data_IF_368997594417
#
_entry.id   IF_368997594417
#
_cell.length_a   1.000
_cell.length_b   1.000
_cell.length_c   1.000
_cell.angle_alpha   90.00
_cell.angle_beta   90.00
_cell.angle_gamma   90.00
#
_symmetry.space_group_name_H-M   'P 1'
#
loop_
_entity.id
_entity.type
_entity.pdbx_description
1 polymer ?
#
# COMPACT_ATOMS: atom_id res chain seq x y z
N UNK A 1 53.26 -19.44 -34.58
CA UNK A 1 53.52 -18.92 -33.07
C UNK A 1 53.39 -17.80 -32.72
N UNK A 2 51.78 -18.06 -32.37
CA UNK A 2 50.82 -16.89 -31.91
C UNK A 2 49.88 -17.17 -31.73
N UNK A 3 49.50 -17.93 -30.13
CA UNK A 3 48.40 -18.45 -29.52
C UNK A 3 47.62 -17.06 -29.12
N UNK A 4 46.27 -17.09 -29.44
CA UNK A 4 45.77 -16.15 -28.71
C UNK A 4 44.85 -17.40 -27.88
N UNK A 5 44.95 -16.52 -26.67
CA UNK A 5 44.29 -16.73 -25.68
C UNK A 5 43.01 -16.12 -25.26
N UNK A 6 41.57 -16.96 -25.24
CA UNK A 6 40.48 -16.17 -25.30
C UNK A 6 40.33 -16.58 -23.70
N UNK A 7 40.27 -15.15 -22.74
CA UNK A 7 39.70 -15.06 -21.58
C UNK A 7 38.19 -15.35 -21.34
N UNK A 8 37.46 -16.27 -21.08
CA UNK A 8 35.95 -16.39 -21.01
C UNK A 8 35.68 -15.61 -19.36
N UNK A 9 35.55 -14.75 -19.45
CA UNK A 9 34.68 -13.83 -18.28
C UNK A 9 33.45 -14.37 -18.00
N UNK A 10 33.33 -15.37 -16.83
CA UNK A 10 32.33 -16.23 -16.03
C UNK A 10 31.73 -15.11 -15.31
N UNK A 11 30.97 -14.34 -16.14
CA UNK A 11 29.31 -13.38 -15.39
C UNK A 11 28.82 -14.94 -13.72
N UNK A 12 29.25 -14.30 -13.01
CA UNK A 12 28.93 -15.17 -11.17
C UNK A 12 27.96 -14.29 -11.39
N UNK A 13 26.24 -14.79 -11.95
CA UNK A 13 25.16 -14.24 -11.38
C UNK A 13 24.68 -14.59 -9.81
N UNK A 14 25.20 -13.56 -8.92
CA UNK A 14 24.96 -13.16 -7.59
C UNK A 14 22.79 -13.87 -7.60
N UNK A 15 22.92 -15.09 -7.38
CA UNK A 15 21.81 -15.09 -7.11
C UNK A 15 21.50 -14.77 -5.35
N UNK A 16 20.66 -13.65 -5.31
CA UNK A 16 20.66 -13.26 -4.04
C UNK A 16 18.91 -13.82 -4.15
N UNK A 17 19.42 -14.88 -3.16
CA UNK A 17 18.41 -15.65 -2.73
C UNK A 17 18.62 -15.97 -0.84
N UNK A 18 18.76 -14.99 -0.22
CA UNK A 18 19.25 -15.29 0.94
C UNK A 18 17.44 -15.10 1.65
N UNK A 19 17.11 -16.42 2.34
CA UNK A 19 16.11 -16.18 2.60
C UNK A 19 16.32 -15.35 4.10
N UNK A 20 15.39 -14.46 4.44
CA UNK A 20 15.49 -13.24 5.35
C UNK A 20 15.82 -13.91 6.46
N UNK A 21 17.08 -14.15 7.01
CA UNK A 21 17.70 -14.08 8.17
C UNK A 21 17.05 -13.07 9.23
N UNK A 22 16.74 -13.56 10.53
CA UNK A 22 16.21 -12.44 11.33
C UNK A 22 17.85 -11.66 11.75
N UNK A 23 17.77 -10.11 11.37
CA UNK A 23 19.14 -8.98 11.85
C UNK A 23 18.41 -8.50 12.80
N UNK A 24 19.64 -7.83 13.67
CA UNK A 24 19.24 -7.01 14.81
C UNK A 24 17.94 -5.50 14.19
N UNK A 25 17.22 -5.17 15.35
CA UNK A 25 16.69 -3.74 15.10
C UNK A 25 17.29 -2.72 14.33
N UNK A 26 18.82 -2.47 14.61
CA UNK A 26 19.08 -1.54 14.05
C UNK A 26 20.03 -1.97 12.73
N UNK A 27 20.50 -3.41 12.06
CA UNK A 27 20.50 -4.01 11.20
C UNK A 27 19.69 -3.68 10.05
N UNK A 28 18.21 -3.95 10.55
CA UNK A 28 16.70 -3.85 9.96
C UNK A 28 16.38 -2.62 9.74
N UNK A 29 16.73 -1.54 10.67
CA UNK A 29 16.79 -0.36 9.85
C UNK A 29 16.84 0.62 8.74
N UNK A 30 18.95 0.01 9.54
CA UNK A 30 19.64 0.40 8.14
C UNK A 30 19.06 0.17 6.46
N UNK A 31 19.32 -1.37 6.39
CA UNK A 31 18.77 -2.37 5.19
C UNK A 31 17.26 -1.45 4.44
N UNK A 32 16.30 -1.50 6.08
CA UNK A 32 15.13 -0.76 5.20
C UNK A 32 15.16 0.75 4.80
N UNK A 33 16.50 1.59 5.41
CA UNK A 33 16.55 3.27 4.94
C UNK A 33 17.49 2.45 3.80
N UNK A 34 17.96 1.86 3.22
CA UNK A 34 18.46 1.11 1.94
C UNK A 34 17.47 1.35 0.79
N UNK A 35 16.62 0.18 1.06
CA UNK A 35 15.56 -0.22 0.37
C UNK A 35 14.64 1.29 -0.50
N UNK A 36 14.25 2.01 0.83
CA UNK A 36 13.79 3.13 0.82
C UNK A 36 14.06 4.46 -0.25
N UNK A 37 15.99 4.20 0.15
CA UNK A 37 16.63 5.26 -0.78
C UNK A 37 16.55 4.99 -1.97
N UNK A 38 16.76 3.50 -2.67
CA UNK A 38 16.26 3.03 -3.77
C UNK A 38 15.07 3.09 -4.63
N UNK A 39 14.15 3.06 -3.65
CA UNK A 39 12.58 3.24 -4.23
C UNK A 39 12.57 4.90 -4.78
N UNK A 40 13.16 5.54 -3.70
CA UNK A 40 12.92 7.13 -3.75
C UNK A 40 14.20 7.90 -5.01
N UNK A 41 15.27 7.14 -5.19
CA UNK A 41 16.22 7.54 -6.30
C UNK A 41 15.72 7.01 -7.69
N UNK A 42 14.58 5.59 -7.95
CA UNK A 42 14.50 5.76 -9.04
C UNK A 42 13.52 6.61 -9.58
N UNK A 43 12.32 7.52 -8.61
CA UNK A 43 11.92 8.52 -8.81
C UNK A 43 12.65 10.16 -8.92
N UNK A 44 13.33 9.91 -8.23
CA UNK A 44 14.29 11.20 -8.06
C UNK A 44 14.46 11.16 -9.56
N UNK A 45 15.30 10.64 -10.00
CA UNK A 45 16.45 10.37 -11.41
C UNK A 45 15.10 9.98 -12.80
N UNK A 46 14.11 9.53 -12.63
CA UNK A 46 12.81 9.62 -13.78
C UNK A 46 12.71 10.96 -14.48
N UNK A 47 12.69 11.11 -15.64
CA UNK A 47 12.02 12.23 -16.19
C UNK A 47 10.87 12.13 -16.26
N UNK A 48 10.47 11.54 -16.51
CA UNK A 48 8.60 11.11 -16.01
C UNK A 48 7.35 11.92 -14.97
N UNK A 49 6.63 12.42 -15.13
CA UNK A 49 5.60 13.63 -14.93
C UNK A 49 4.55 12.64 -14.29
N UNK A 50 4.55 13.11 -12.89
CA UNK A 50 3.90 12.18 -12.23
C UNK A 50 3.46 12.61 -10.47
N UNK A 51 2.90 12.30 -9.84
CA UNK A 51 2.65 13.10 -8.41
C UNK A 51 3.40 12.59 -7.28
N UNK A 52 4.14 11.35 -7.68
CA UNK A 52 5.25 10.56 -7.14
C UNK A 52 6.92 11.10 -7.60
N UNK A 53 6.87 11.53 -8.21
CA UNK A 53 8.03 12.61 -8.78
C UNK A 53 8.36 13.64 -8.00
N UNK A 54 6.96 14.35 -7.82
CA UNK A 54 6.97 15.57 -7.33
C UNK A 54 6.97 15.35 -5.92
N UNK A 55 6.09 14.17 -5.40
CA UNK A 55 6.15 13.81 -4.23
C UNK A 55 7.97 13.98 -3.39
N UNK A 56 8.77 13.32 -4.48
CA UNK A 56 10.20 12.99 -3.67
C UNK A 56 10.93 13.95 -4.13
N UNK A 57 10.83 15.53 -5.25
CA UNK A 57 11.79 16.64 -5.35
C UNK A 57 11.39 17.25 -4.48
N UNK A 58 9.91 17.48 -3.59
CA UNK A 58 9.60 17.90 -2.56
C UNK A 58 10.47 17.48 -1.05
N UNK A 59 10.00 16.26 -1.06
CA UNK A 59 10.97 15.61 0.19
C UNK A 59 12.46 15.71 0.14
N UNK A 60 13.31 15.51 -1.04
CA UNK A 60 14.77 15.92 -1.03
C UNK A 60 14.74 17.33 -1.00
N UNK A 61 13.88 18.45 -1.40
CA UNK A 61 14.46 19.70 -1.42
C UNK A 61 14.77 19.85 -2.68
N UNK A 62 14.97 18.93 -3.67
CA UNK A 62 15.74 18.99 -4.86
C UNK A 62 14.39 19.34 -6.20
N UNK A 63 15.31 20.35 -7.20
CA UNK A 63 14.44 20.70 -8.26
C UNK A 63 12.95 21.19 -7.88
N UNK A 64 12.75 22.02 -6.86
CA UNK A 64 11.56 22.73 -6.27
C UNK A 64 10.59 23.30 -7.41
N UNK A 65 11.43 24.28 -8.14
CA UNK A 65 11.02 24.81 -9.86
C UNK A 65 10.17 23.51 -10.58
N UNK A 66 10.88 22.52 -10.72
CA UNK A 66 10.20 21.29 -11.86
C UNK A 66 9.58 20.78 -10.94
N UNK A 67 9.42 20.42 -9.68
CA UNK A 67 8.24 20.07 -9.07
C UNK A 67 6.87 20.65 -8.83
N UNK A 68 7.30 22.20 -9.08
CA UNK A 68 6.10 22.93 -9.21
C UNK A 68 5.68 23.33 -10.98
N UNK A 69 6.39 22.85 -11.64
CA UNK A 69 5.92 23.03 -13.12
C UNK A 69 4.71 21.78 -13.19
N UNK A 70 5.21 20.59 -12.37
CA UNK A 70 4.76 19.19 -12.73
C UNK A 70 3.46 19.37 -12.22
N UNK A 71 3.31 20.06 -11.01
CA UNK A 71 2.19 20.03 -10.35
C UNK A 71 0.96 20.63 -11.32
N UNK A 72 1.32 22.34 -11.81
CA UNK A 72 0.65 23.29 -12.48
C UNK A 72 0.53 21.92 -14.08
N UNK A 73 1.15 21.46 -14.62
CA UNK A 73 0.65 20.70 -15.43
C UNK A 73 -0.59 19.81 -15.49
N UNK A 74 -0.40 18.89 -14.22
CA UNK A 74 -0.96 17.84 -13.72
C UNK A 74 -2.60 18.16 -13.22
N UNK A 75 -2.33 19.34 -13.05
CA UNK A 75 -3.72 19.73 -12.05
C UNK A 75 -4.83 20.56 -13.06
N UNK A 76 -4.17 20.73 -14.70
CA UNK A 76 -4.42 21.41 -15.23
C UNK A 76 -6.29 20.32 -16.05
N UNK A 77 -6.17 19.65 -15.60
CA UNK A 77 -7.35 18.65 -16.16
C UNK A 77 -6.98 17.24 -15.62
N UNK A 78 -7.52 17.38 -13.85
CA UNK A 78 -7.44 16.67 -13.05
C UNK A 78 -8.48 15.06 -13.51
N UNK A 79 -7.88 13.92 -13.09
CA UNK A 79 -8.12 12.98 -13.46
C UNK A 79 -8.00 11.49 -12.73
N UNK A 80 -8.85 10.41 -12.47
CA UNK A 80 -8.74 9.36 -11.63
C UNK A 80 -9.35 9.63 -10.29
N UNK A 81 -9.93 10.25 -9.79
CA UNK A 81 -10.79 10.24 -8.84
C UNK A 81 -10.28 9.68 -7.66
N UNK A 82 -10.80 8.81 -6.86
CA UNK A 82 -9.80 8.31 -5.48
C UNK A 82 -8.16 8.19 -5.98
N UNK A 83 -7.95 7.71 -6.81
CA UNK A 83 -6.43 7.43 -7.14
C UNK A 83 -5.66 8.58 -7.40
N UNK A 84 -6.67 9.37 -8.01
CA UNK A 84 -5.93 10.89 -7.93
C UNK A 84 -5.52 11.43 -6.29
N UNK A 85 -6.68 11.23 -5.61
CA UNK A 85 -6.72 12.38 -4.42
C UNK A 85 -5.60 11.47 -3.52
N UNK A 86 -5.23 10.30 -3.18
CA UNK A 86 -3.82 9.57 -2.16
C UNK A 86 -2.41 10.42 -3.30
N UNK A 87 -1.84 10.38 -4.12
CA UNK A 87 -1.30 11.04 -5.05
C UNK A 87 -0.81 12.16 -4.65
N UNK A 88 -1.57 12.80 -4.90
CA UNK A 88 -1.80 14.48 -4.67
C UNK A 88 -1.75 15.21 -3.40
N UNK A 89 -2.58 14.77 -2.39
CA UNK A 89 -2.01 14.89 -0.96
C UNK A 89 -0.90 14.36 -0.60
N UNK A 90 -0.53 13.31 -1.17
CA UNK A 90 0.36 12.83 -0.45
C UNK A 90 2.13 13.54 -0.90
N UNK A 91 1.90 13.91 -2.23
CA UNK A 91 2.53 15.25 -2.69
C UNK A 91 2.60 16.42 -2.01
N UNK A 92 1.45 17.29 -1.90
CA UNK A 92 1.15 18.28 -1.31
C UNK A 92 1.70 18.26 0.40
N UNK A 93 1.48 17.35 1.26
CA UNK A 93 2.07 17.10 2.08
C UNK A 93 3.45 17.28 2.32
N UNK A 94 4.25 16.54 1.45
CA UNK A 94 6.13 16.57 1.43
C UNK A 94 6.49 17.97 1.03
N UNK A 95 5.45 18.72 0.01
CA UNK A 95 5.50 19.66 -0.44
C UNK A 95 5.49 21.19 0.31
N UNK A 96 4.33 21.39 1.00
CA UNK A 96 4.00 22.73 1.02
C UNK A 96 4.37 23.55 2.13
N UNK A 97 5.30 23.31 2.49
CA UNK A 97 6.54 24.85 3.03
C UNK A 97 7.76 24.99 2.15
N UNK A 98 7.54 24.02 1.07
CA UNK A 98 8.78 24.45 -0.20
C UNK A 98 8.24 24.33 -1.28
N UNK A 99 6.65 24.51 -1.62
CA UNK A 99 5.94 25.00 -3.06
C UNK A 99 5.93 26.38 -2.95
N UNK A 100 6.09 26.99 -4.21
CA UNK A 100 5.49 28.29 -4.81
C UNK A 100 4.30 28.93 -3.85
N UNK A 101 3.82 30.01 -3.72
CA UNK A 101 2.34 30.40 -3.68
C UNK A 101 1.57 30.18 -4.97
N UNK A 102 1.94 30.06 -5.75
CA UNK A 102 1.26 30.06 -7.32
C UNK A 102 0.48 28.28 -7.37
N UNK A 103 1.64 27.77 -7.09
CA UNK A 103 1.43 26.05 -7.00
C UNK A 103 0.57 25.89 -6.15
N UNK A 104 0.67 26.41 -4.97
CA UNK A 104 -0.58 26.22 -3.30
C UNK A 104 -1.51 26.44 -3.94
N UNK A 105 -1.92 27.92 -4.73
CA UNK A 105 -3.19 28.16 -5.08
C UNK A 105 -3.65 27.25 -6.11
N UNK A 106 -2.75 26.28 -7.31
CA UNK A 106 -3.48 25.07 -8.04
C UNK A 106 -3.84 24.35 -7.27
N UNK A 107 -2.93 23.67 -6.62
CA UNK A 107 -3.27 22.38 -5.77
C UNK A 107 -4.73 22.61 -4.82
N UNK A 108 -5.04 23.95 -4.31
CA UNK A 108 -6.11 23.95 -3.36
C UNK A 108 -7.01 24.25 -4.53
N UNK A 109 -7.16 24.77 -6.05
CA UNK A 109 -8.40 24.90 -6.87
C UNK A 109 -8.53 23.72 -7.12
N UNK A 110 -7.56 22.72 -7.29
CA UNK A 110 -7.98 21.30 -7.94
C UNK A 110 -9.30 20.73 -6.85
N UNK A 111 -8.92 20.69 -5.46
CA UNK A 111 -9.82 20.40 -4.49
C UNK A 111 -11.00 20.94 -4.43
N UNK A 112 -11.05 22.14 -4.78
CA UNK A 112 -12.42 23.18 -5.05
C UNK A 112 -12.87 22.70 -6.44
N UNK A 113 -12.50 22.26 -7.43
CA UNK A 113 -13.20 22.33 -9.01
C UNK A 113 -13.25 20.92 -9.40
N UNK A 114 -12.44 20.21 -8.98
CA UNK A 114 -12.28 18.44 -9.45
C UNK A 114 -13.57 18.25 -8.53
N UNK A 115 -14.46 16.75 -8.70
CA UNK A 115 -15.13 16.52 -8.18
C UNK A 115 -14.70 14.91 -8.27
N UNK A 116 -13.55 14.05 -7.73
CA UNK A 116 -13.51 12.63 -8.06
C UNK A 116 -14.39 12.05 -7.56
N UNK A 117 -14.73 10.91 -8.38
CA UNK A 117 -15.58 9.72 -7.91
C UNK A 117 -15.25 8.85 -6.64
N UNK A 118 -15.59 8.79 -5.85
CA UNK A 118 -15.54 8.18 -4.38
C UNK A 118 -15.00 6.36 -4.78
N UNK A 119 -15.66 6.17 -5.58
CA UNK A 119 -15.89 4.62 -5.61
C UNK A 119 -16.58 3.74 -5.03
N UNK A 120 -16.89 2.38 -5.60
CA UNK A 120 -18.00 1.50 -5.04
C UNK A 120 -17.68 0.37 -4.05
N UNK A 121 -16.41 0.23 -3.75
CA UNK A 121 -15.07 -0.52 -3.06
C UNK A 121 -14.49 0.18 -1.29
N UNK A 122 -14.36 -0.91 -0.72
CA UNK A 122 -14.08 -0.71 0.81
C UNK A 122 -12.91 0.38 0.70
N UNK A 123 -11.99 -0.26 -0.19
CA UNK A 123 -10.57 0.08 -1.13
C UNK A 123 -10.69 1.71 -0.91
N UNK A 124 -11.57 1.59 -1.85
CA UNK A 124 -11.59 3.08 -2.77
C UNK A 124 -12.41 4.18 -1.53
N UNK A 125 -13.09 4.20 -0.55
CA UNK A 125 -13.37 4.74 0.27
C UNK A 125 -12.60 4.81 1.30
N UNK A 126 -11.80 4.00 1.83
CA UNK A 126 -9.89 3.86 2.61
C UNK A 126 -9.57 5.19 2.08
N UNK A 127 -9.23 4.79 0.78
CA UNK A 127 -8.30 6.18 0.13
C UNK A 127 -9.05 7.05 -0.46
N UNK A 128 -10.40 7.97 -0.31
CA UNK A 128 -10.95 8.83 -0.33
C UNK A 128 -11.37 9.26 0.86
N UNK A 129 -11.54 8.90 1.81
CA UNK A 129 -12.00 9.09 3.10
C UNK A 129 -10.35 9.49 3.74
N UNK A 130 -9.65 9.27 3.69
CA UNK A 130 -7.92 9.16 3.96
C UNK A 130 -7.80 10.28 3.31
N UNK A 131 -7.71 10.30 2.24
CA UNK A 131 -7.39 12.07 1.71
C UNK A 131 -8.00 12.75 1.97
N UNK A 132 -9.06 13.21 1.85
CA UNK A 132 -10.53 14.07 1.76
C UNK A 132 -9.89 14.44 3.56
N UNK A 133 -9.77 13.91 4.53
CA UNK A 133 -10.02 13.87 5.70
C UNK A 133 -8.09 14.92 6.14
N UNK A 134 -7.14 14.01 5.51
CA UNK A 134 -6.11 14.56 5.52
C UNK A 134 -5.74 16.24 4.86
N UNK A 135 -6.59 16.58 3.64
CA UNK A 135 -6.67 17.64 2.71
C UNK A 135 -7.79 18.69 3.89
N UNK A 136 -8.78 18.07 4.29
CA UNK A 136 -9.44 19.21 5.01
C UNK A 136 -9.24 19.75 6.39
N UNK A 137 -7.64 18.77 7.16
CA UNK A 137 -7.07 19.67 7.56
C UNK A 137 -5.85 20.17 7.73
N UNK A 138 -5.56 20.70 5.95
CA UNK A 138 -4.64 21.61 5.37
C UNK A 138 -5.13 22.96 5.46
N UNK A 139 -7.02 22.67 5.19
CA UNK A 139 -7.39 24.07 5.11
C UNK A 139 -8.68 24.19 5.79
N UNK A 140 -9.08 24.62 7.00
CA UNK A 140 -10.00 24.59 7.74
C UNK A 140 -10.60 25.39 7.46
N UNK A 141 -12.03 25.84 8.30
CA UNK A 141 -12.73 27.15 8.10
C UNK A 141 -13.25 27.19 6.88
N UNK A 142 -12.98 26.46 5.61
CA UNK A 142 -13.39 26.62 4.26
C UNK A 142 -14.94 26.87 4.33
N UNK A 143 -15.45 27.60 3.70
CA UNK A 143 -17.14 27.07 3.21
C UNK A 143 -17.14 26.02 2.07
N UNK A 144 -18.27 25.73 1.93
CA UNK A 144 -18.76 24.91 0.88
C UNK A 144 -18.45 25.23 -0.53
N UNK A 145 -18.26 26.13 -0.55
CA UNK A 145 -18.20 26.86 -1.88
C UNK A 145 -16.87 26.53 -2.38
N UNK A 146 -15.87 26.75 -1.08
CA UNK A 146 -14.45 25.60 -1.52
C UNK A 146 -13.80 24.59 -1.88
N UNK A 147 -14.93 23.71 -1.79
CA UNK A 147 -15.10 21.92 -2.16
C UNK A 147 -16.08 21.47 -3.07
N UNK A 148 -15.40 20.78 -3.88
CA UNK A 148 -15.98 19.61 -5.05
C UNK A 148 -17.56 19.38 -4.72
N UNK A 149 -17.21 19.07 -3.29
CA UNK A 149 -18.79 18.77 -3.26
C UNK A 149 -19.92 19.00 -1.99
N UNK A 150 -19.57 20.47 -2.09
CA UNK A 150 -20.09 21.94 -1.75
C UNK A 150 -20.28 21.86 0.31
N UNK A 151 -19.71 20.97 0.80
CA UNK A 151 -19.53 20.55 2.03
C UNK A 151 -18.33 21.67 2.63
N UNK A 152 -18.67 22.08 4.00
CA UNK A 152 -17.31 22.83 4.79
C UNK A 152 -16.07 22.24 4.54
N UNK A 153 -15.23 22.78 5.11
CA UNK A 153 -14.04 21.86 5.52
C UNK A 153 -14.27 20.99 6.95
N UNK A 154 -15.18 21.61 8.04
CA UNK A 154 -14.91 20.42 9.21
C UNK A 154 -16.19 19.42 8.90
N UNK A 155 -16.98 19.49 7.83
CA UNK A 155 -18.17 18.43 7.21
C UNK A 155 -17.23 17.67 6.80
N UNK A 156 -16.58 18.20 5.94
CA UNK A 156 -15.42 16.40 5.18
C UNK A 156 -14.78 16.26 6.38
N UNK A 157 -14.20 17.38 7.23
CA UNK A 157 -13.24 15.84 7.97
C UNK A 157 -13.84 15.78 9.22
N UNK A 158 -15.49 16.26 8.93
CA UNK A 158 -15.77 14.89 10.30
C UNK A 158 -16.30 13.47 9.89
N UNK A 159 -17.00 13.81 8.67
CA UNK A 159 -17.59 12.77 8.09
C UNK A 159 -16.40 11.36 7.72
N UNK A 160 -15.63 12.13 7.05
CA UNK A 160 -14.17 11.28 6.48
C UNK A 160 -13.80 10.83 7.83
N UNK A 161 -13.68 11.28 9.24
CA UNK A 161 -13.18 10.65 10.53
C UNK A 161 -14.30 9.59 11.02
N UNK A 162 -15.49 9.94 10.83
CA UNK A 162 -16.76 9.06 10.58
C UNK A 162 -16.78 7.66 10.32
N UNK A 163 -16.21 7.73 8.97
CA UNK A 163 -16.32 6.37 8.35
C UNK A 163 -14.97 5.76 8.47
N UNK A 164 -14.03 6.69 8.48
CA UNK A 164 -12.89 5.80 8.90
C UNK A 164 -12.94 5.12 10.11
N UNK A 165 -13.16 5.79 11.23
CA UNK A 165 -13.61 5.26 12.79
C UNK A 165 -14.21 4.34 12.43
N UNK A 166 -15.39 3.90 11.55
CA UNK A 166 -16.47 2.90 11.39
C UNK A 166 -15.90 1.66 10.56
N UNK A 167 -15.15 2.26 9.89
CA UNK A 167 -14.44 0.86 8.92
C UNK A 167 -12.92 0.26 10.00
N UNK A 168 -12.10 1.20 10.68
CA UNK A 168 -11.54 0.66 11.72
C UNK A 168 -12.31 -0.27 13.02
N UNK A 169 -13.15 0.18 12.89
CA UNK A 169 -14.46 -1.09 13.70
C UNK A 169 -14.65 -2.29 13.10
N UNK A 170 -15.56 -2.16 12.21
CA UNK A 170 -15.67 -2.76 11.35
C UNK A 170 -14.48 -4.04 11.18
N UNK A 171 -13.79 -3.50 10.75
CA UNK A 171 -11.92 -4.62 10.10
C UNK A 171 -11.37 -5.45 11.34
N UNK A 172 -11.28 -4.85 12.60
CA UNK A 172 -11.09 -5.23 13.73
C UNK A 172 -11.64 -6.00 14.58
N UNK A 173 -13.22 -6.33 13.89
CA UNK A 173 -14.00 -6.76 14.89
C UNK A 173 -14.73 -7.90 14.13
N UNK A 174 -14.93 -8.08 12.87
CA UNK A 174 -15.92 -9.19 12.13
C UNK A 174 -15.11 -9.37 10.93
N UNK A 175 -13.41 -8.25 10.56
CA UNK A 175 -12.72 -8.42 9.51
C UNK A 175 -13.03 -7.52 8.62
N UNK A 176 -11.68 -7.20 7.55
CA UNK A 176 -11.88 -6.76 6.29
C UNK A 176 -12.84 -6.90 5.44
N UNK A 177 -13.64 -6.48 4.66
CA UNK A 177 -14.27 -7.02 3.03
C UNK A 177 -13.89 -7.32 2.38
N UNK A 178 -12.65 -6.45 1.92
CA UNK A 178 -11.52 -7.18 0.86
C UNK A 178 -10.48 -7.69 1.58
N UNK A 179 -10.89 -8.85 2.27
CA UNK A 179 -9.81 -9.48 3.04
C UNK A 179 -8.89 -9.66 2.06
N UNK A 180 -7.17 -9.65 2.77
CA UNK A 180 -6.12 -9.97 2.21
C UNK A 180 -6.14 -10.48 0.29
N UNK A 181 -6.45 -9.24 -0.20
CA UNK A 181 -6.24 -8.98 -1.66
C UNK A 181 -4.78 -8.81 -1.85
N UNK A 182 -4.21 -9.01 -2.71
CA UNK A 182 -2.96 -8.69 -2.96
C UNK A 182 -2.81 -7.51 -3.64
N UNK A 183 -3.89 -6.98 -4.60
CA UNK A 183 -3.67 -6.09 -5.39
C UNK A 183 -4.41 -4.93 -4.65
N UNK A 184 -5.29 -4.91 -4.03
CA UNK A 184 -5.68 -4.01 -2.74
C UNK A 184 -5.10 -3.69 -1.25
N UNK A 185 -3.80 -4.34 -1.36
CA UNK A 185 -3.33 -4.21 0.11
C UNK A 185 -2.75 -3.00 -0.08
N UNK A 186 -2.43 -2.21 -1.22
CA UNK A 186 -1.38 -1.36 -0.94
C UNK A 186 -2.77 0.00 -0.78
N UNK A 187 -3.74 -0.04 -1.62
CA UNK A 187 -4.82 0.95 -1.14
C UNK A 187 -5.72 0.91 0.31
N UNK A 188 -5.35 0.10 0.96
CA UNK A 188 -5.56 -0.12 2.49
C UNK A 188 -4.09 0.82 3.29
N UNK A 189 -2.70 0.10 3.05
CA UNK A 189 -1.16 0.68 3.34
C UNK A 189 -0.80 1.66 3.46
N UNK A 190 -0.94 2.31 1.94
CA UNK A 190 -0.86 4.03 1.79
C UNK A 190 -1.86 5.00 2.19
N UNK A 191 -2.45 4.86 2.78
CA UNK A 191 -3.83 5.52 3.12
C UNK A 191 -3.06 5.83 4.51
N UNK A 192 -3.58 4.42 5.72
CA UNK A 192 -3.07 4.50 6.99
C UNK A 192 -1.64 4.99 6.94
N UNK A 193 -0.76 4.63 6.00
CA UNK A 193 0.67 5.13 6.82
C UNK A 193 0.78 6.76 6.39
N UNK A 194 -0.15 7.35 5.57
CA UNK A 194 -0.44 9.11 5.62
C UNK A 194 -0.61 9.14 6.26
N UNK A 195 -1.99 8.86 6.77
CA UNK A 195 -2.35 9.17 8.16
C UNK A 195 -1.60 9.35 9.14
N UNK A 196 -0.92 8.09 9.75
CA UNK A 196 -0.06 8.07 10.69
C UNK A 196 1.17 9.00 10.78
N UNK A 197 1.36 9.45 9.53
CA UNK A 197 2.38 10.83 9.73
C UNK A 197 2.19 12.21 9.44
N UNK A 198 0.41 12.22 9.08
CA UNK A 198 0.60 13.54 8.74
C UNK A 198 -0.89 14.08 9.23
N UNK A 199 -1.47 13.02 10.20
CA UNK A 199 -2.87 13.97 10.11
C UNK A 199 -2.06 14.41 11.41
N UNK A 200 -3.34 15.74 11.60
CA UNK A 200 -3.05 16.86 13.02
C UNK A 200 -3.82 16.61 13.87
N UNK A 201 -5.00 15.94 14.30
CA UNK A 201 -5.90 15.16 14.82
C UNK A 201 -4.93 13.87 15.43
N UNK A 202 -4.86 13.99 16.80
CA UNK A 202 -3.95 13.04 17.77
C UNK A 202 -4.56 11.69 17.33
N UNK A 203 -5.76 11.74 17.97
CA UNK A 203 -6.09 10.69 17.66
C UNK A 203 -6.34 9.26 16.08
N UNK A 204 -6.62 10.29 15.25
CA UNK A 204 -6.15 10.07 14.07
C UNK A 204 -4.95 9.45 13.72
N UNK A 205 -4.02 10.39 14.23
CA UNK A 205 -2.78 9.88 13.70
C UNK A 205 -2.29 8.50 14.91
N UNK A 206 -2.93 8.13 15.48
CA UNK A 206 -2.63 6.96 16.73
C UNK A 206 -3.74 5.87 15.81
N UNK A 207 -4.45 5.90 15.41
CA UNK A 207 -5.49 5.06 14.58
C UNK A 207 -4.44 4.95 13.31
N UNK A 208 -4.05 5.95 12.44
CA UNK A 208 -3.86 5.57 11.46
C UNK A 208 -2.25 4.66 11.70
N UNK A 209 -1.52 4.78 12.55
CA UNK A 209 -0.26 3.78 12.90
C UNK A 209 -1.07 2.40 12.87
N UNK A 210 -1.65 2.10 13.97
CA UNK A 210 -2.21 0.86 14.34
C UNK A 210 -2.83 0.41 13.56
N UNK A 211 -3.50 1.13 12.32
CA UNK A 211 -4.18 0.24 11.45
C UNK A 211 -3.02 0.05 10.33
N UNK A 212 -2.00 0.74 10.20
CA UNK A 212 -0.92 0.21 9.29
C UNK A 212 0.27 -1.04 9.85
N UNK A 213 -0.38 -1.16 11.33
CA UNK A 213 0.44 -1.67 11.95
C UNK A 213 -0.35 -3.31 11.57
N UNK A 214 -1.85 -3.16 11.73
CA UNK A 214 -2.59 -4.06 11.75
C UNK A 214 -2.72 -4.90 10.42
N UNK A 215 -2.52 -3.88 9.40
CA UNK A 215 -2.45 -4.00 7.64
C UNK A 215 -1.06 -5.25 7.34
N UNK A 216 -0.17 -4.70 7.57
CA UNK A 216 1.33 -5.24 7.68
C UNK A 216 1.07 -6.58 8.49
N UNK A 217 0.95 -6.61 9.46
CA UNK A 217 0.70 -8.16 10.56
C UNK A 217 0.12 -8.80 10.26
N UNK A 218 -0.79 -8.65 9.22
CA UNK A 218 -2.25 -9.19 8.71
C UNK A 218 -1.35 -9.93 7.19
N UNK A 219 -0.64 -8.99 6.81
CA UNK A 219 0.01 -9.43 5.43
C UNK A 219 1.24 -10.29 6.02
N UNK A 220 2.34 -9.94 7.12
CA UNK A 220 2.63 -10.64 7.92
C UNK A 220 2.78 -12.11 7.96
N UNK A 221 2.07 -12.37 8.49
CA UNK A 221 1.61 -13.82 9.08
C UNK A 221 1.10 -15.08 7.59
N UNK A 222 0.93 -14.10 6.57
CA UNK A 222 0.30 -15.41 5.24
C UNK A 222 1.16 -15.01 4.09
N UNK A 223 2.37 -14.05 3.98
CA UNK A 223 3.21 -14.72 3.06
C UNK A 223 4.27 -15.59 3.36
N UNK A 224 5.29 -15.72 1.52
CA UNK A 224 6.48 -16.66 1.79
C UNK A 224 7.17 -15.66 0.52
N UNK A 225 8.46 -15.62 1.45
CA UNK A 225 9.04 -14.92 0.22
C UNK A 225 8.81 -13.17 -0.26
N UNK A 226 7.87 -12.93 0.12
CA UNK A 226 6.63 -11.18 -0.48
C UNK A 226 5.61 -12.19 -0.97
N UNK A 227 5.18 -13.49 -1.01
CA UNK A 227 4.14 -13.97 -1.75
C UNK A 227 3.16 -13.89 -0.66
N UNK A 228 2.12 -13.43 -1.26
CA UNK A 228 0.78 -13.82 -0.57
C UNK A 228 0.19 -15.24 -0.89
N UNK A 229 -0.35 -16.01 0.36
CA UNK A 229 -0.45 -17.36 0.56
C UNK A 229 -2.14 -17.50 0.74
N UNK A 230 -2.45 -18.22 0.52
CA UNK A 230 -3.83 -19.20 0.13
C UNK A 230 -4.59 -18.45 -0.61
N UNK A 231 -6.27 -17.81 -0.39
CA UNK A 231 -7.34 -17.57 -0.42
C UNK A 231 -7.35 -15.84 -0.63
N UNK A 232 -8.15 -15.37 -1.38
CA UNK A 232 -7.77 -13.75 -1.58
C UNK A 232 -9.45 -13.41 -2.18
N UNK A 233 -10.04 -12.22 -1.30
CA UNK A 233 -11.39 -11.67 -2.10
C UNK A 233 -11.24 -11.22 -3.24
N UNK A 234 -10.04 -10.96 -3.67
CA UNK A 234 -9.71 -10.27 -5.02
C UNK A 234 -8.13 -11.02 -5.35
N UNK A 235 -8.02 -10.72 -6.33
CA UNK A 235 -6.44 -11.28 -7.51
C UNK A 235 -6.80 -10.76 -8.66
N UNK A 236 -5.68 -10.35 -9.65
CA UNK A 236 -5.65 -9.68 -10.69
C UNK A 236 -4.89 -10.67 -11.26
N UNK A 237 -5.34 -11.13 -12.66
CA UNK A 237 -4.77 -11.99 -13.83
C UNK A 237 -3.12 -12.48 -13.83
N UNK A 238 -2.38 -11.38 -13.40
CA UNK A 238 -0.92 -10.79 -13.57
C UNK A 238 -0.32 -11.50 -12.25
N UNK A 239 -0.97 -11.62 -11.03
CA UNK A 239 -0.66 -11.72 -9.84
C UNK A 239 -1.07 -13.11 -9.34
N UNK A 240 -2.04 -13.96 -10.33
CA UNK A 240 -2.29 -15.15 -10.21
C UNK A 240 -0.92 -15.94 -10.65
N UNK A 241 -0.69 -15.99 -11.56
CA UNK A 241 0.67 -16.36 -11.87
C UNK A 241 2.05 -16.22 -11.93
N UNK A 242 2.22 -14.71 -11.72
CA UNK A 242 3.41 -14.23 -10.72
C UNK A 242 3.15 -13.34 -9.49
N UNK A 243 3.13 -13.94 -8.84
CA UNK A 243 2.75 -14.03 -6.95
C UNK A 243 3.34 -12.31 -7.12
N UNK A 244 4.87 -12.17 -7.44
CA UNK A 244 5.21 -10.86 -7.17
C UNK A 244 5.31 -9.83 -7.88
N UNK A 245 4.38 -9.83 -8.98
CA UNK A 245 3.75 -8.75 -9.45
C UNK A 245 2.66 -8.02 -8.99
N UNK A 246 2.14 -8.57 -7.43
CA UNK A 246 1.32 -7.77 -6.63
C UNK A 246 0.97 -6.73 -6.33
N UNK A 247 0.43 -5.43 -5.71
CA UNK A 247 0.88 -4.42 -4.73
C UNK A 247 1.39 -4.99 -3.99
N UNK A 248 1.03 -6.12 -2.82
CA UNK A 248 1.35 -6.41 -1.81
C UNK A 248 2.68 -7.07 -1.90
N UNK A 249 3.29 -7.50 -2.66
CA UNK A 249 4.94 -7.95 -3.03
C UNK A 249 5.69 -6.77 -2.91
N UNK A 250 5.79 -5.47 -3.48
CA UNK A 250 6.33 -4.19 -3.17
C UNK A 250 6.87 -3.59 -1.73
N UNK A 251 5.55 -3.92 -0.77
CA UNK A 251 5.82 -3.90 0.71
C UNK A 251 6.58 -4.93 0.97
N UNK A 252 6.23 -5.45 0.86
CA UNK A 252 6.96 -7.14 1.30
C UNK A 252 8.69 -6.57 1.19
N UNK A 253 8.75 -6.45 -0.40
CA UNK A 253 10.34 -5.78 -0.35
C UNK A 253 10.39 -4.51 0.64
N UNK A 254 9.61 -3.45 0.46
CA UNK A 254 10.23 -2.63 1.42
C UNK A 254 10.26 -2.63 2.54
N UNK A 255 9.21 -3.34 3.20
CA UNK A 255 9.10 -3.45 4.78
C UNK A 255 9.65 -4.44 5.10
N UNK A 256 9.64 -5.68 4.77
CA UNK A 256 9.94 -7.26 5.36
C UNK A 256 11.57 -7.44 5.10
N UNK A 257 11.90 -6.67 3.84
CA UNK A 257 12.96 -7.30 2.68
C UNK A 257 13.13 -8.47 2.10
N UNK A 258 12.12 -8.95 1.80
CA UNK A 258 11.64 -10.33 0.84
C UNK A 258 11.27 -10.17 -0.26
N UNK A 259 10.96 -11.34 -1.15
CA UNK A 259 10.74 -11.34 -2.73
C UNK A 259 11.50 -10.11 -3.53
N UNK A 260 11.26 -9.81 -4.55
CA UNK A 260 12.07 -9.02 -5.64
C UNK A 260 11.53 -7.80 -5.21
N UNK A 261 12.77 -6.97 -5.53
CA UNK A 261 13.38 -5.49 -5.29
C UNK A 261 12.37 -4.73 -6.72
N UNK A 262 11.62 -3.66 -5.94
CA UNK A 262 10.53 -3.02 -7.13
C UNK A 262 10.64 -1.89 -6.44
N UNK A 263 10.16 -1.09 -7.13
CA UNK A 263 10.16 0.45 -8.13
C UNK A 263 8.82 0.54 -8.13
N UNK A 264 7.63 -0.15 -7.68
CA UNK A 264 6.39 0.43 -7.57
C UNK A 264 6.18 2.03 -7.11
N UNK A 265 4.68 2.04 -7.88
CA UNK A 265 4.54 3.57 -7.21
C UNK A 265 3.94 3.40 -6.24
N UNK A 266 3.39 2.41 -5.42
CA UNK A 266 2.70 2.57 -4.34
C UNK A 266 3.68 2.55 -3.21
N UNK A 267 4.62 2.11 -3.28
CA UNK A 267 5.73 1.68 -1.95
C UNK A 267 6.85 3.17 -2.06
N UNK A 268 6.00 4.59 -3.02
CA UNK A 268 7.03 5.66 -2.88
C UNK A 268 6.92 6.41 -1.86
N UNK A 269 5.39 6.82 -1.79
CA UNK A 269 4.85 7.74 -0.01
C UNK A 269 5.20 6.98 1.31
N UNK A 270 4.96 5.35 0.80
CA UNK A 270 5.89 4.73 1.77
C UNK A 270 7.32 4.91 2.47
N UNK A 271 7.94 4.92 1.42
CA UNK A 271 9.41 4.73 1.52
C UNK A 271 9.92 6.20 2.28
N UNK A 272 9.07 7.36 1.78
CA UNK A 272 9.29 9.22 2.39
C UNK A 272 8.51 9.11 3.82
N UNK A 273 7.78 8.12 4.20
CA UNK A 273 7.18 8.52 5.26
C UNK A 273 8.35 7.80 6.19
N UNK A 274 7.83 8.57 7.72
CA UNK A 274 8.16 8.05 8.91
C UNK A 274 8.04 6.36 9.53
N UNK A 275 6.95 6.06 9.30
CA UNK A 275 6.93 5.02 9.74
C UNK A 275 7.30 3.92 9.12
N UNK A 276 7.77 3.08 10.51
CA UNK A 276 8.82 2.40 10.84
C UNK A 276 8.34 0.36 11.20
N UNK A 277 8.08 -0.51 10.56
CA UNK A 277 7.28 -1.72 10.86
C UNK A 277 7.84 -2.16 12.28
N UNK A 278 6.90 -2.54 13.42
CA UNK A 278 7.16 -3.08 14.69
C UNK A 278 8.18 -3.78 14.43
N UNK A 279 9.52 -4.34 15.23
CA UNK A 279 10.22 -5.24 15.43
C UNK A 279 9.28 -6.64 15.69
N UNK A 280 8.29 -6.59 16.41
CA UNK A 280 7.81 -8.47 16.38
C UNK A 280 7.20 -8.52 15.36
N UNK A 281 6.35 -7.49 14.59
CA UNK A 281 5.97 -7.50 12.68
C UNK A 281 6.50 -8.09 11.91
N UNK A 282 8.36 -7.67 12.24
CA UNK A 282 8.84 -7.45 11.69
C UNK A 282 9.55 -9.41 11.53
N UNK A 283 9.10 -9.89 12.97
CA UNK A 283 9.72 -11.14 13.57
C UNK A 283 8.69 -12.13 12.81
N UNK A 284 7.45 -12.03 12.91
CA UNK A 284 6.52 -12.97 12.15
C UNK A 284 6.46 -12.73 10.67
N UNK A 285 7.23 -12.06 9.66
CA UNK A 285 7.70 -11.75 8.81
C UNK A 285 8.27 -12.56 7.98
N UNK A 286 9.20 -13.10 8.78
CA UNK A 286 10.43 -13.76 8.79
C UNK A 286 10.76 -14.89 9.34
N UNK A 287 9.83 -15.29 10.59
CA UNK A 287 10.47 -16.32 11.40
C UNK A 287 9.73 -17.50 10.86
N UNK A 288 10.87 -18.37 9.66
CA UNK A 288 10.04 -19.58 9.10
C UNK A 288 10.52 -20.66 9.76
N UNK A 289 11.43 -20.45 10.80
CA UNK A 289 12.39 -22.16 11.39
C UNK A 289 11.56 -22.89 12.16
N UNK A 290 10.10 -23.03 12.30
CA UNK A 290 9.06 -23.70 12.46
C UNK A 290 7.82 -23.60 11.58
N UNK A 291 7.24 -24.82 11.03
CA UNK A 291 5.99 -24.56 10.33
C UNK A 291 5.11 -24.59 11.04
N UNK A 292 3.87 -23.55 10.65
CA UNK A 292 3.17 -23.29 11.75
C UNK A 292 1.55 -23.33 10.69
N UNK A 293 0.39 -23.10 11.67
CA UNK A 293 -1.03 -22.89 11.26
C UNK A 293 -1.58 -21.39 11.79
N UNK A 294 -1.80 -20.74 10.71
CA UNK A 294 -2.69 -19.65 10.44
C UNK A 294 -3.95 -19.57 10.69
N UNK A 295 -4.79 -19.49 11.41
CA UNK A 295 -6.60 -19.39 11.10
C UNK A 295 -6.98 -18.18 11.43
N UNK A 296 -7.76 -17.64 10.60
CA UNK A 296 -8.91 -16.29 10.81
C UNK A 296 -9.65 -16.43 10.29
N UNK A 297 -10.23 -15.28 10.50
CA UNK A 297 -11.57 -14.71 10.58
C UNK A 297 -11.77 -13.54 9.43
N UNK A 298 -12.51 -13.35 8.51
CA UNK A 298 -12.75 -12.18 7.73
C UNK A 298 -14.42 -12.04 7.46
N UNK A 299 -14.58 -11.36 7.12
CA UNK A 299 -16.00 -11.04 6.25
C UNK A 299 -16.52 -10.96 4.69
N UNK A 300 -17.41 -11.20 4.78
CA UNK A 300 -17.65 -10.55 2.96
C UNK A 300 -18.26 -9.33 2.67
N UNK A 301 -18.60 -8.50 1.92
CA UNK A 301 -18.76 -7.54 1.64
C UNK A 301 -20.49 -7.54 2.13
N UNK A 302 -21.14 -6.88 1.95
CA UNK A 302 -22.60 -6.51 2.42
C UNK A 302 -23.43 -7.51 1.34
N UNK A 303 -24.07 -8.53 1.62
CA UNK A 303 -25.01 -9.35 1.11
C UNK A 303 -26.39 -8.54 1.06
N UNK A 304 -26.68 -8.10 -0.05
CA UNK A 304 -28.06 -6.85 -0.29
C UNK A 304 -29.11 -7.92 -0.40
N UNK A 305 -28.86 -9.34 -0.92
CA UNK A 305 -29.95 -9.94 -1.62
C UNK A 305 -29.08 -11.76 -0.92
N UNK A 306 -30.07 -12.64 -1.41
CA UNK A 306 -30.07 -13.86 -0.99
C UNK A 306 -29.32 -14.25 -0.68
N UNK A 307 -29.34 -13.55 1.16
CA UNK A 307 -28.51 -14.29 2.27
C UNK A 307 -29.05 -13.45 3.75
N UNK A 308 -28.87 -14.41 4.47
CA UNK A 308 -29.54 -14.44 5.67
C UNK A 308 -28.61 -13.73 7.03
N UNK A 309 -27.43 -13.13 6.14
CA UNK A 309 -26.86 -12.38 7.59
C UNK A 309 -26.18 -11.09 6.14
N UNK A 310 -26.05 -10.46 6.85
CA UNK A 310 -25.38 -9.17 6.12
C UNK A 310 -23.81 -9.17 5.73
N UNK A 311 -23.34 -9.63 6.54
CA UNK A 311 -21.40 -10.30 6.70
C UNK A 311 -21.23 -11.48 7.02
N UNK A 312 -21.76 -12.53 6.02
CA UNK A 312 -21.11 -13.69 7.07
C UNK A 312 -20.03 -14.02 7.22
N UNK A 313 -18.90 -15.25 8.04
CA UNK A 313 -17.50 -15.23 8.56
C UNK A 313 -17.10 -15.67 7.13
N UNK A 314 -15.77 -15.20 6.78
CA UNK A 314 -15.40 -16.22 6.01
C UNK A 314 -14.24 -16.73 6.90
N UNK A 315 -14.06 -18.07 6.69
CA UNK A 315 -12.95 -18.64 7.71
C UNK A 315 -11.89 -18.90 6.84
N UNK A 316 -10.28 -18.41 7.21
CA UNK A 316 -9.42 -18.84 6.04
C UNK A 316 -8.30 -19.98 6.81
N UNK A 317 -7.67 -20.76 6.28
CA UNK A 317 -6.69 -21.44 6.96
C UNK A 317 -5.08 -21.22 6.13
N UNK A 318 -4.36 -21.39 6.79
CA UNK A 318 -3.16 -21.23 6.06
C UNK A 318 -1.69 -21.92 6.94
N UNK A 319 -0.87 -23.18 6.18
CA UNK A 319 -0.04 -23.81 6.66
C UNK A 319 0.87 -23.05 5.93
N UNK A 320 1.82 -22.88 6.35
CA UNK A 320 3.29 -22.01 6.22
C UNK A 320 4.32 -23.25 7.00
N UNK A 321 5.20 -23.22 6.17
CA UNK A 321 6.79 -23.55 5.84
C UNK A 321 7.88 -22.90 5.68
N UNK A 322 8.70 -23.25 5.41
CA UNK A 322 10.30 -22.58 5.00
C UNK A 322 10.06 -22.54 3.20
N UNK A 323 9.66 -23.79 2.94
CA UNK A 323 9.33 -24.05 1.27
C UNK A 323 8.52 -23.92 0.76
N UNK A 324 7.51 -23.43 1.56
CA UNK A 324 5.99 -23.65 0.85
C UNK A 324 4.60 -23.16 1.62
N UNK A 325 3.82 -22.60 1.57
CA UNK A 325 2.72 -22.31 2.21
C UNK A 325 1.21 -22.84 1.19
N UNK A 326 0.00 -23.41 2.16
CA UNK A 326 -0.68 -24.18 1.54
C UNK A 326 -1.85 -22.77 1.71
N UNK A 327 -2.83 -22.11 1.38
CA UNK A 327 -4.17 -21.74 2.19
C UNK A 327 -5.50 -21.91 1.57
N UNK A 328 -6.04 -22.06 1.98
CA UNK A 328 -7.40 -21.52 1.78
C UNK A 328 -8.90 -21.17 2.27
N UNK A 329 -10.14 -20.58 1.57
CA UNK A 329 -10.99 -20.12 2.21
C UNK A 329 -12.15 -21.54 2.43
N UNK A 330 -12.81 -21.39 3.39
CA UNK A 330 -13.58 -22.18 4.20
C UNK A 330 -15.10 -21.76 3.45
N UNK A 331 -15.36 -22.80 2.54
CA UNK A 331 -16.90 -22.55 1.43
C UNK A 331 -16.73 -22.20 0.31
N UNK A 332 -17.85 -21.73 -0.58
CA UNK A 332 -17.98 -21.90 -2.05
C UNK A 332 -17.58 -20.38 -2.35
N UNK A 333 -17.93 -20.09 -3.28
CA UNK A 333 -17.37 -18.48 -3.57
C UNK A 333 -18.26 -17.55 -2.53
N UNK A 334 -17.10 -16.80 -2.30
CA UNK A 334 -17.57 -15.67 -0.91
C UNK A 334 -17.68 -14.24 -1.28
N UNK A 335 -16.48 -14.34 -2.58
CA UNK A 335 -16.65 -12.46 -3.44
C UNK A 335 -17.27 -13.15 -4.80
N UNK A 336 -17.97 -12.64 -5.87
CA UNK A 336 -18.71 -12.57 -6.58
C UNK A 336 -17.51 -12.36 -7.63
N UNK A 337 -16.27 -11.53 -7.55
CA UNK A 337 -15.52 -11.04 -8.66
C UNK A 337 -14.23 -11.40 -8.20
N UNK A 338 -13.40 -12.27 -9.01
CA UNK A 338 -11.82 -12.85 -8.79
C UNK A 338 -11.36 -12.80 -7.66
N UNK A 339 -12.23 -13.55 -6.90
CA UNK A 339 -12.09 -14.20 -5.86
C UNK A 339 -10.48 -15.37 -5.93
N UNK A 340 -9.91 -15.69 -5.29
CA UNK A 340 -8.80 -16.77 -5.26
C UNK A 340 -9.28 -17.72 -3.88
N UNK A 341 -9.79 -18.87 -4.14
CA UNK A 341 -10.39 -19.68 -3.43
C UNK A 341 -8.98 -20.46 -2.48
N UNK A 342 -8.24 -20.81 -3.38
CA UNK A 342 -6.80 -21.44 -2.16
C UNK A 342 -5.68 -21.62 -3.24
N UNK A 343 -4.15 -21.40 -2.83
CA UNK A 343 -3.27 -21.36 -3.69
C UNK A 343 -1.89 -22.43 -2.75
N UNK A 344 -1.46 -23.17 -3.45
CA UNK A 344 0.26 -23.04 -3.15
C UNK A 344 0.89 -22.35 -3.23
N UNK A 345 2.35 -21.97 -2.60
CA UNK A 345 2.97 -20.91 -2.79
C UNK A 345 4.45 -21.77 -2.69
N UNK A 346 5.51 -21.69 -3.73
CA UNK A 346 6.62 -22.53 -3.27
C UNK A 346 7.69 -21.02 -3.28
N UNK A 347 8.89 -20.86 -2.62
CA UNK A 347 10.17 -20.08 -2.93
C UNK A 347 11.12 -20.87 -3.60
N UNK A 348 11.06 -21.77 -4.57
CA UNK A 348 11.81 -21.88 -5.55
C UNK A 348 11.11 -23.15 -6.33
N UNK A 349 11.42 -23.17 -7.73
CA UNK A 349 10.51 -23.76 -9.28
C UNK A 349 9.78 -22.93 -9.55
N UNK A 350 10.10 -22.37 -10.91
CA UNK A 350 9.42 -21.55 -11.62
C UNK A 350 8.64 -22.30 -12.83
N UNK A 351 7.23 -22.04 -13.10
CA UNK A 351 6.59 -20.56 -11.96
C UNK A 351 6.52 -21.11 -10.58
N UNK A 352 6.25 -19.77 -10.19
CA UNK A 352 6.74 -20.27 -8.54
C UNK A 352 5.07 -20.39 -7.98
N UNK A 353 4.33 -21.34 -8.63
CA UNK A 353 2.73 -22.14 -8.89
C UNK A 353 1.79 -21.68 -9.04
N UNK A 354 1.11 -22.16 -10.18
CA UNK A 354 -0.21 -22.18 -9.84
C UNK A 354 -0.72 -24.07 -10.47
N UNK A 355 -1.68 -24.46 -9.51
CA UNK A 355 -2.54 -25.48 -10.10
C UNK A 355 -3.71 -24.39 -9.68
#
# INVERSE_FOLDING_TARGET
>A
MMTRVCSILLWILAMDSSIGQLVDRQTYLNEFSERASEVVSTYDTSQGVGYYQIAVRYALSKDLARADSMFGALLQQPRGDMFWMVPVIGAYLHGKEKMSPATRAIVRNAWKTYAPYRGDTENHWCMYYTALFLAAEQWPNLPGSEWYNGKTSDENRQEAKEYLVHWMRVTTTIGQGEFDSPDYFPEYAVPMILLSQFARDPEMKLRGRMMADYVLADFAVEHLDGQYIGGFSRIYQPAVYKPLLSGASAFAYLYFGTGQRSSSAWIVLPALSDYRLPEIIYKIALDRSAPYVHKERKRVRNVIRFGAEKNPPVYRYSYVTTDYGLGSLHGGILQPIQQHTWSVRYTYGRPYTAI
#
